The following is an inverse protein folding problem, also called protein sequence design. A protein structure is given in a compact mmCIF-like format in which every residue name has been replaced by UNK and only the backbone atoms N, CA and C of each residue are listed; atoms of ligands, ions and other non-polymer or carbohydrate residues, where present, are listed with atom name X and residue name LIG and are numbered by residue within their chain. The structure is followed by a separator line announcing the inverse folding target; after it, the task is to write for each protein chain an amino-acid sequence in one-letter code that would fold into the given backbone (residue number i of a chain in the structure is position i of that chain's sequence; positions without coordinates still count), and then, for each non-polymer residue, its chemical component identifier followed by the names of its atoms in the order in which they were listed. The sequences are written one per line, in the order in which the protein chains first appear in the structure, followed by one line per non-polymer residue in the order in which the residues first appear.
data_IF_814709978964
#
_entry.id   IF_814709978964
#
_cell.length_a   1.000
_cell.length_b   1.000
_cell.length_c   1.000
_cell.angle_alpha   90.00
_cell.angle_beta   90.00
_cell.angle_gamma   90.00
#
_symmetry.space_group_name_H-M   'P 1'
#
loop_
_entity.id
_entity.type
_entity.pdbx_description
1 polymer ?
#
# COMPACT_ATOMS: atom_id res chain seq x y z
N UNK A 1 12.67 -10.69 -30.15
CA UNK A 1 12.07 -11.56 -28.79
C UNK A 1 12.17 -11.04 -27.68
N UNK A 2 12.25 -10.21 -26.60
CA UNK A 2 12.66 -9.40 -25.58
C UNK A 2 12.38 -10.84 -24.46
N UNK A 3 14.11 -10.97 -23.52
CA UNK A 3 13.87 -11.06 -22.38
C UNK A 3 14.32 -10.25 -21.75
N UNK A 4 13.59 -9.37 -21.25
CA UNK A 4 14.72 -8.29 -20.06
C UNK A 4 13.80 -9.47 -18.81
N UNK A 5 15.14 -10.16 -18.25
CA UNK A 5 15.04 -10.08 -16.82
C UNK A 5 16.28 -9.32 -16.27
N UNK A 6 15.25 -8.35 -15.19
CA UNK A 6 15.62 -7.53 -14.30
C UNK A 6 16.27 -8.67 -12.73
N UNK A 7 17.15 -9.31 -13.03
CA UNK A 7 17.61 -9.89 -11.85
C UNK A 7 19.10 -9.80 -11.56
N UNK A 8 19.65 -8.86 -10.06
CA UNK A 8 20.52 -9.45 -10.17
C UNK A 8 21.02 -10.03 -9.02
N UNK A 9 21.81 -10.92 -9.65
CA UNK A 9 22.19 -12.21 -9.43
C UNK A 9 23.91 -12.10 -8.45
N UNK A 10 23.83 -12.16 -7.37
CA UNK A 10 25.21 -11.84 -6.44
C UNK A 10 25.19 -11.33 -4.76
N UNK A 11 25.61 -12.14 -3.88
CA UNK A 11 25.43 -11.35 -2.46
C UNK A 11 26.02 -10.32 -2.75
N UNK A 12 25.53 -9.57 -2.49
CA UNK A 12 26.38 -8.13 -2.63
C UNK A 12 27.34 -7.61 -1.69
N UNK A 13 28.79 -7.15 -1.84
CA UNK A 13 29.76 -6.75 -0.85
C UNK A 13 29.18 -5.53 0.17
N UNK A 14 29.57 -4.99 0.95
CA UNK A 14 28.93 -3.74 1.91
C UNK A 14 29.01 -2.51 1.15
N UNK A 15 30.40 -2.85 0.37
CA UNK A 15 30.64 -1.33 0.10
C UNK A 15 29.99 -1.08 -1.69
N UNK A 16 29.33 -2.59 -2.26
CA UNK A 16 28.71 -2.83 -3.53
C UNK A 16 27.12 -1.97 -3.14
N UNK A 17 26.38 -2.38 -1.89
CA UNK A 17 25.44 -2.23 -1.07
C UNK A 17 25.34 -0.66 -0.89
N UNK A 18 25.95 0.41 -0.81
CA UNK A 18 26.33 1.10 -0.49
C UNK A 18 25.94 1.97 -1.72
N UNK A 19 26.96 1.90 -2.34
CA UNK A 19 26.75 2.58 -3.92
C UNK A 19 25.53 2.39 -4.49
N UNK A 20 24.61 1.00 -3.98
CA UNK A 20 23.41 0.83 -4.96
C UNK A 20 22.54 1.58 -4.23
N UNK A 21 22.41 1.45 -2.81
CA UNK A 21 21.24 2.44 -1.99
C UNK A 21 21.49 3.87 -2.53
N UNK A 22 22.32 4.45 -2.31
CA UNK A 22 22.86 6.09 -3.32
C UNK A 22 22.19 6.00 -4.48
N UNK A 23 22.39 5.35 -5.60
CA UNK A 23 22.28 5.13 -6.84
C UNK A 23 20.35 5.18 -6.78
N UNK A 24 19.79 4.30 -5.88
CA UNK A 24 18.82 4.19 -5.78
C UNK A 24 17.80 5.34 -5.27
N UNK A 25 18.23 6.18 -4.05
CA UNK A 25 18.43 7.16 -4.14
C UNK A 25 17.69 8.10 -4.61
N UNK A 26 19.09 8.45 -5.44
CA UNK A 26 18.75 9.16 -6.44
C UNK A 26 18.24 9.04 -7.80
N UNK A 27 17.53 8.00 -7.59
CA UNK A 27 16.61 7.53 -9.15
C UNK A 27 15.74 9.03 -9.47
N UNK A 28 14.83 9.52 -8.49
CA UNK A 28 14.28 9.99 -8.75
C UNK A 28 14.22 11.79 -9.49
N UNK A 29 15.89 11.85 -9.73
CA UNK A 29 16.62 13.21 -10.18
C UNK A 29 17.24 12.30 -11.71
N UNK A 30 17.18 11.29 -11.73
CA UNK A 30 17.29 10.31 -13.09
C UNK A 30 16.42 10.95 -14.02
N UNK A 31 16.82 11.61 -15.48
CA UNK A 31 15.95 12.29 -16.28
C UNK A 31 15.28 11.23 -17.18
N UNK A 32 16.42 10.35 -17.46
CA UNK A 32 15.72 8.97 -18.17
C UNK A 32 14.74 8.13 -17.23
N UNK A 33 14.86 7.54 -16.38
CA UNK A 33 14.00 7.05 -15.42
C UNK A 33 12.84 7.75 -15.11
N UNK A 34 12.58 8.85 -15.28
CA UNK A 34 11.36 9.97 -15.35
C UNK A 34 10.71 9.65 -16.44
N UNK A 35 11.16 10.21 -17.33
CA UNK A 35 10.72 9.98 -18.93
C UNK A 35 10.24 8.37 -19.13
N UNK A 36 10.56 7.55 -18.69
CA UNK A 36 10.18 6.52 -19.20
C UNK A 36 8.90 5.67 -18.13
N UNK A 37 8.74 6.56 -16.28
CA UNK A 37 7.95 6.23 -15.72
C UNK A 37 6.55 6.95 -16.65
N UNK A 38 6.79 8.33 -16.45
CA UNK A 38 6.20 9.15 -17.37
C UNK A 38 4.81 8.49 -18.71
N UNK A 39 5.82 7.70 -19.21
CA UNK A 39 5.25 7.20 -20.32
C UNK A 39 4.34 5.65 -20.06
N UNK A 40 4.32 5.71 -19.02
CA UNK A 40 3.11 4.76 -18.41
C UNK A 40 2.31 5.28 -17.23
N UNK A 41 2.43 6.94 -17.08
CA UNK A 41 1.82 7.23 -16.52
C UNK A 41 1.67 7.06 -15.21
N UNK A 42 3.34 6.97 -14.83
CA UNK A 42 3.84 7.10 -13.29
C UNK A 42 4.77 8.58 -12.94
N UNK A 43 5.00 8.21 -11.48
CA UNK A 43 6.18 9.10 -11.15
C UNK A 43 7.48 8.72 -10.14
N UNK A 44 8.19 9.03 -10.08
CA UNK A 44 9.34 8.57 -9.09
C UNK A 44 9.22 9.62 -8.11
N UNK A 45 9.45 9.46 -6.88
CA UNK A 45 9.45 10.34 -5.73
C UNK A 45 9.74 9.76 -4.85
N UNK A 46 10.48 10.49 -3.53
CA UNK A 46 11.20 10.37 -2.13
C UNK A 46 10.28 10.52 -1.42
N UNK A 47 8.87 10.94 -1.15
CA UNK A 47 8.01 10.95 -0.48
C UNK A 47 6.64 10.35 -0.93
N UNK A 48 5.88 9.55 -0.56
CA UNK A 48 4.38 9.29 -0.52
C UNK A 48 4.03 9.84 0.11
N UNK A 49 2.30 9.63 -0.01
CA UNK A 49 0.90 9.85 1.19
C UNK A 49 0.12 9.04 1.48
N UNK A 50 -0.17 8.52 2.49
CA UNK A 50 -1.34 8.04 2.98
C UNK A 50 -2.33 8.57 2.89
N UNK A 51 -3.70 8.94 2.27
CA UNK A 51 -4.85 9.93 2.32
C UNK A 51 -5.86 9.31 2.27
N UNK A 52 -6.52 8.96 3.54
CA UNK A 52 -7.64 8.13 3.87
C UNK A 52 -8.98 8.91 3.67
N UNK A 53 -8.69 10.62 3.98
CA UNK A 53 -10.17 11.21 4.50
C UNK A 53 -9.76 13.09 4.19
N UNK A 54 -9.68 12.86 2.93
CA UNK A 54 -8.77 14.81 2.42
C UNK A 54 -10.16 15.06 2.70
N UNK A 55 -9.96 16.74 3.12
CA UNK A 55 -11.54 17.25 2.64
C UNK A 55 -11.69 17.82 1.16
N UNK A 56 -12.57 17.51 0.81
CA UNK A 56 -13.13 18.24 -0.96
C UNK A 56 -12.44 18.98 -1.38
N UNK A 57 -11.60 18.85 -2.06
CA UNK A 57 -10.48 20.03 -2.67
C UNK A 57 -10.08 20.41 -1.98
N UNK A 58 -9.05 19.91 -0.92
CA UNK A 58 -8.34 20.47 0.00
C UNK A 58 -7.05 19.59 0.07
N UNK A 59 -6.01 20.19 0.37
CA UNK A 59 -4.73 19.33 0.53
C UNK A 59 -4.89 18.69 1.75
N UNK A 60 -5.88 19.09 3.18
CA UNK A 60 -5.79 19.15 4.51
C UNK A 60 -7.33 18.12 4.50
N UNK A 61 -6.79 16.90 5.34
CA UNK A 61 -7.91 16.59 6.06
C UNK A 61 -7.33 15.55 7.43
N UNK A 62 -8.37 15.10 8.15
CA UNK A 62 -7.85 13.69 9.07
C UNK A 62 -6.89 12.98 8.35
N UNK A 63 -6.22 11.96 9.27
CA UNK A 63 -5.75 10.55 8.46
C UNK A 63 -5.16 10.87 7.53
N UNK A 64 -4.07 12.13 6.86
CA UNK A 64 -3.05 12.08 6.27
C UNK A 64 -1.61 12.21 6.50
N UNK A 65 -0.86 11.40 5.76
CA UNK A 65 0.44 11.49 6.34
C UNK A 65 1.49 11.02 5.39
N UNK A 66 2.04 11.70 5.41
CA UNK A 66 3.73 11.68 4.60
C UNK A 66 4.50 10.47 5.21
N UNK A 67 4.78 9.67 4.26
CA UNK A 67 5.92 8.68 4.22
C UNK A 67 7.01 8.44 3.48
N UNK A 68 8.10 8.16 3.86
CA UNK A 68 8.93 7.68 2.99
C UNK A 68 9.84 6.63 2.93
N UNK A 69 10.34 5.67 2.34
CA UNK A 69 10.66 4.42 2.72
C UNK A 69 12.23 4.87 2.59
N UNK A 70 13.11 4.75 3.81
CA UNK A 70 14.73 4.89 4.51
C UNK A 70 15.34 3.66 4.93
N UNK A 71 16.92 3.84 4.10
CA UNK A 71 17.38 2.63 4.29
C UNK A 71 18.27 2.54 5.60
N UNK A 72 17.86 2.10 6.74
CA UNK A 72 19.08 2.14 7.99
C UNK A 72 19.74 1.36 7.65
N UNK A 73 21.18 2.09 7.76
CA UNK A 73 22.77 1.66 7.46
C UNK A 73 23.16 1.33 9.27
N UNK A 74 23.73 0.60 9.39
CA UNK A 74 24.28 -0.36 10.82
C UNK A 74 24.96 1.07 11.45
N UNK A 75 25.88 1.94 10.82
CA UNK A 75 26.38 3.36 11.49
C UNK A 75 25.46 4.31 10.91
N UNK A 76 25.11 5.32 11.88
CA UNK A 76 24.92 6.67 11.74
C UNK A 76 25.53 7.52 10.62
N UNK A 77 24.71 7.02 9.02
CA UNK A 77 25.63 7.83 8.56
C UNK A 77 24.43 9.92 8.68
N UNK A 78 25.12 10.58 8.18
CA UNK A 78 24.32 11.60 7.75
C UNK A 78 23.34 11.93 7.04
N UNK A 79 23.20 10.87 6.24
CA UNK A 79 22.05 10.65 5.29
C UNK A 79 21.57 9.04 5.45
N UNK A 80 20.70 9.24 6.23
CA UNK A 80 19.67 7.80 6.05
C UNK A 80 19.06 7.96 4.54
N UNK A 81 19.42 7.27 3.45
CA UNK A 81 18.81 7.24 2.15
C UNK A 81 17.12 7.17 2.06
N UNK A 82 16.41 8.34 1.69
CA UNK A 82 15.67 8.17 1.45
C UNK A 82 14.94 6.79 -0.14
N UNK A 83 14.55 6.38 -0.01
CA UNK A 83 14.50 5.58 -1.10
C UNK A 83 13.23 5.96 -1.99
N UNK A 84 13.79 6.27 -3.62
CA UNK A 84 12.94 6.51 -4.63
C UNK A 84 11.52 5.64 -4.65
N UNK A 85 10.35 5.43 -5.04
CA UNK A 85 8.95 4.84 -4.99
C UNK A 85 8.79 5.66 -6.47
N UNK A 86 8.11 4.68 -7.27
CA UNK A 86 7.69 4.66 -8.61
C UNK A 86 5.98 4.26 -8.21
N UNK A 87 5.05 5.68 -8.50
CA UNK A 87 3.98 5.43 -8.33
C UNK A 87 3.18 5.77 -9.16
N UNK A 88 1.88 6.30 -9.17
CA UNK A 88 0.94 7.15 -9.95
C UNK A 88 0.65 8.27 -9.09
N UNK A 89 1.30 9.41 -10.40
CA UNK A 89 1.15 11.25 -9.37
C UNK A 89 0.02 11.37 -8.36
N UNK A 90 0.68 11.86 -7.38
CA UNK A 90 -0.72 12.64 -6.57
C UNK A 90 -1.81 12.88 -7.19
N UNK A 91 -2.80 13.17 -6.45
CA UNK A 91 -4.16 13.55 -6.78
C UNK A 91 -4.65 12.71 -7.89
N UNK A 92 -4.14 11.54 -8.60
CA UNK A 92 -5.10 10.76 -9.96
C UNK A 92 -5.02 9.48 -9.12
N UNK A 93 -4.93 8.92 -8.06
CA UNK A 93 -5.26 7.92 -7.31
C UNK A 93 -7.04 7.17 -7.56
N UNK A 94 -6.77 6.14 -9.00
CA UNK A 94 -7.72 5.34 -9.64
C UNK A 94 -8.39 4.55 -8.19
N UNK A 95 -9.34 4.83 -8.13
CA UNK A 95 -10.07 4.19 -7.39
C UNK A 95 -11.59 3.18 -7.69
N UNK A 96 -11.42 2.19 -7.51
CA UNK A 96 -12.32 0.99 -7.98
C UNK A 96 -13.43 0.41 -6.63
N UNK A 97 -14.54 0.43 -7.10
CA UNK A 97 -15.38 0.03 -6.35
C UNK A 97 -15.56 -1.21 -6.55
N UNK A 98 -15.55 -2.14 -5.54
CA UNK A 98 -15.40 -3.50 -5.42
C UNK A 98 -16.32 -4.36 -4.96
N UNK A 99 -17.32 -5.34 -5.68
CA UNK A 99 -18.38 -5.69 -4.68
C UNK A 99 -17.53 -6.58 -2.85
N UNK A 100 -18.38 -5.70 -1.96
CA UNK A 100 -18.04 -6.76 -1.23
C UNK A 100 -17.90 -7.91 -0.49
N UNK A 101 -18.45 -8.70 -1.06
CA UNK A 101 -18.39 -10.13 -1.43
C UNK A 101 -17.48 -10.61 -1.61
N UNK A 102 -16.06 -10.03 -2.35
CA UNK A 102 -14.59 -10.47 -2.83
C UNK A 102 -13.45 -10.26 -1.46
N UNK A 103 -14.04 -9.46 -0.79
CA UNK A 103 -13.10 -9.60 0.32
C UNK A 103 -13.95 -10.63 1.49
N UNK A 104 -12.57 -11.36 2.49
CA UNK A 104 -13.02 -12.38 3.02
C UNK A 104 -12.35 -11.52 3.96
N UNK A 105 -13.16 -12.56 5.77
CA UNK A 105 -12.69 -12.50 7.01
C UNK A 105 -12.77 -14.12 7.22
N UNK A 106 -11.22 -14.20 8.08
CA UNK A 106 -11.30 -15.71 8.73
C UNK A 106 -12.03 -16.00 10.11
N UNK A 107 -12.94 -16.70 10.37
CA UNK A 107 -13.65 -16.36 11.81
C UNK A 107 -13.33 -18.26 12.19
N UNK A 108 -13.69 -18.54 13.41
CA UNK A 108 -13.88 -19.42 14.54
C UNK A 108 -13.37 -19.62 15.76
N UNK A 109 -12.32 -18.52 15.55
CA UNK A 109 -11.64 -18.48 16.50
C UNK A 109 -12.33 -17.84 17.79
N UNK A 110 -13.26 -16.86 17.70
CA UNK A 110 -14.44 -16.58 18.87
C UNK A 110 -14.95 -17.82 19.82
N UNK A 111 -14.96 -19.12 19.17
CA UNK A 111 -15.36 -19.87 19.82
C UNK A 111 -14.25 -20.80 20.37
N UNK A 112 -14.14 -21.41 21.55
CA UNK A 112 -13.11 -22.49 22.16
C UNK A 112 -13.66 -23.51 21.38
N UNK A 113 -12.47 -24.25 20.66
CA UNK A 113 -12.19 -25.92 19.94
C UNK A 113 -13.08 -25.64 18.77
N UNK A 114 -13.01 -24.44 17.86
CA UNK A 114 -14.40 -24.62 16.59
C UNK A 114 -13.04 -24.02 15.55
N UNK A 115 -13.36 -25.11 14.42
CA UNK A 115 -12.61 -24.75 13.57
C UNK A 115 -12.52 -23.62 12.33
N UNK A 116 -11.25 -23.25 12.00
CA UNK A 116 -11.32 -21.95 10.94
C UNK A 116 -11.81 -21.86 10.08
N UNK A 117 -12.96 -20.82 9.71
CA UNK A 117 -13.27 -20.70 8.45
C UNK A 117 -13.64 -19.40 7.45
N UNK A 118 -13.66 -19.24 6.31
CA UNK A 118 -13.45 -17.81 5.88
C UNK A 118 -14.96 -17.81 5.30
N UNK A 119 -15.15 -16.57 5.79
CA UNK A 119 -16.94 -15.90 4.92
C UNK A 119 -16.62 -14.47 4.51
N UNK A 120 -17.39 -14.48 3.75
CA UNK A 120 -17.41 -13.01 3.51
C UNK A 120 -17.20 -12.00 3.98
N UNK A 121 -16.75 -10.65 4.13
CA UNK A 121 -16.94 -9.59 4.89
C UNK A 121 -18.86 -9.15 5.02
N UNK A 122 -19.42 -8.60 3.82
CA UNK A 122 -20.57 -8.89 3.96
C UNK A 122 -21.37 -9.53 4.96
N UNK A 123 -20.81 -11.11 4.93
CA UNK A 123 -21.67 -11.77 5.88
C UNK A 123 -21.20 -11.68 7.59
N UNK A 124 -20.52 -11.20 7.50
CA UNK A 124 -18.96 -11.07 8.88
C UNK A 124 -20.08 -9.85 9.25
N UNK A 125 -20.23 -8.53 8.46
CA UNK A 125 -20.98 -7.14 9.09
C UNK A 125 -22.42 -7.42 9.44
N UNK A 126 -23.19 -7.98 8.40
CA UNK A 126 -24.29 -8.39 8.48
C UNK A 126 -24.72 -9.17 9.89
N UNK A 127 -24.07 -9.89 10.04
CA UNK A 127 -24.21 -11.21 11.48
C UNK A 127 -22.88 -11.24 12.69
N UNK A 128 -22.34 -9.93 12.72
CA UNK A 128 -21.29 -9.43 13.07
C UNK A 128 -21.53 -9.67 14.53
N UNK A 129 -22.56 -10.50 15.88
CA UNK A 129 -22.82 -10.49 16.51
C UNK A 129 -22.80 -12.27 16.77
N UNK A 130 -22.82 -12.43 15.78
CA UNK A 130 -22.39 -14.26 15.72
C UNK A 130 -21.27 -14.49 16.08
N UNK A 131 -19.52 -13.51 15.41
CA UNK A 131 -18.34 -14.12 15.40
C UNK A 131 -17.68 -12.61 16.60
N UNK A 132 -18.48 -12.15 17.41
CA UNK A 132 -17.85 -11.30 18.35
C UNK A 132 -18.73 -11.82 19.52
N UNK A 133 -18.15 -12.01 20.91
CA UNK A 133 -18.46 -11.62 22.48
C UNK A 133 -19.16 -10.38 22.65
N UNK A 134 -19.38 -9.50 21.76
CA UNK A 134 -19.93 -8.09 22.04
C UNK A 134 -21.51 -7.90 21.04
N UNK A 135 -22.42 -7.52 21.91
CA UNK A 135 -23.65 -7.32 21.61
C UNK A 135 -23.62 -5.58 20.71
N UNK A 136 -23.87 -6.06 19.65
CA UNK A 136 -23.13 -5.23 18.26
C UNK A 136 -24.57 -5.58 17.57
N UNK A 137 -25.03 -4.50 16.89
CA UNK A 137 -26.01 -4.19 15.62
C UNK A 137 -25.75 -4.73 14.38
N UNK A 138 -25.97 -5.57 13.30
CA UNK A 138 -25.76 -5.54 12.20
C UNK A 138 -24.72 -4.15 11.87
N UNK A 139 -23.94 -4.24 11.22
CA UNK A 139 -23.30 -3.07 10.28
C UNK A 139 -23.21 -2.67 9.34
N UNK A 140 -23.70 -3.91 8.54
CA UNK A 140 -23.88 -4.09 6.90
C UNK A 140 -25.31 -3.36 6.29
N UNK A 141 -25.38 -2.13 5.22
CA UNK A 141 -26.54 -1.71 5.00
C UNK A 141 -26.76 -1.74 3.70
N UNK A 142 -27.67 -1.72 2.22
CA UNK A 142 -27.87 -1.92 1.03
C UNK A 142 -26.88 -0.79 0.70
N UNK A 143 -26.57 -0.01 1.23
CA UNK A 143 -25.71 1.32 0.29
C UNK A 143 -23.81 1.28 0.69
N UNK A 144 -23.63 -0.49 1.10
CA UNK A 144 -22.24 -1.21 1.70
C UNK A 144 -22.00 -2.03 0.49
N UNK A 145 -22.57 -2.11 -0.40
CA UNK A 145 -22.67 -3.53 -1.41
C UNK A 145 -21.06 -3.14 -1.91
N UNK A 146 -20.56 -1.85 -1.92
CA UNK A 146 -19.27 -1.43 -2.68
C UNK A 146 -18.39 -1.21 -1.40
N UNK A 147 -17.03 -1.61 -1.42
CA UNK A 147 -15.89 -1.30 -1.23
C UNK A 147 -15.30 -0.43 -2.22
N UNK A 148 -14.59 0.82 -1.69
CA UNK A 148 -13.83 1.76 -2.38
C UNK A 148 -12.31 1.32 -1.99
N UNK A 149 -11.69 1.00 -3.53
CA UNK A 149 -10.50 0.37 -3.07
C UNK A 149 -9.45 0.91 -3.86
N UNK A 150 -8.47 1.39 -3.60
CA UNK A 150 -7.35 2.36 -4.59
C UNK A 150 -6.02 1.22 -5.30
N UNK A 151 -5.40 1.60 -5.64
CA UNK A 151 -4.01 0.81 -6.30
C UNK A 151 -2.87 1.46 -5.60
N UNK A 152 -3.11 2.38 -4.59
CA UNK A 152 -1.84 2.99 -3.56
C UNK A 152 -1.93 1.51 -2.32
N UNK A 153 -1.54 0.67 -2.69
CA UNK A 153 -0.63 -0.15 -1.71
C UNK A 153 0.70 -0.44 -1.92
#
# INVERSE_FOLDING_TARGET
MNNGYFGFCGTPTRANSQNLAEKLSCLHLDAFARKRAEKFGLDIVTTSWEDNARSKNSCWGPCITDMSLGVKEDKPHPRDFLMSMIRKPNYRDETCDTPIEKFCVTVGNEKKNSSLKRITLKEFLQDIALYTDNNVKPMWRDRDSQIVTSVQA
#
